data_IF_233628112881
#
_entry.id   IF_233628112881
#
_cell.length_a   1.000
_cell.length_b   1.000
_cell.length_c   1.000
_cell.angle_alpha   90.00
_cell.angle_beta   90.00
_cell.angle_gamma   90.00
#
_symmetry.space_group_name_H-M   'P 1'
#
loop_
_entity.id
_entity.type
_entity.pdbx_description
1 polymer ?
#
# COMPACT_ATOMS: atom_id res chain seq x y z
N UNK A 1 -31.73 -14.50 -19.90
CA UNK A 1 -31.73 -14.32 -18.83
C UNK A 1 -31.32 -15.19 -17.57
N UNK A 2 -29.45 -15.14 -17.72
CA UNK A 2 -29.36 -15.90 -17.20
C UNK A 2 -27.87 -15.47 -16.31
N UNK A 3 -28.74 -14.81 -15.09
CA UNK A 3 -28.34 -14.93 -13.86
C UNK A 3 -29.65 -14.89 -12.64
N UNK A 4 -29.80 -16.20 -12.89
CA UNK A 4 -31.16 -16.44 -11.85
C UNK A 4 -30.10 -17.00 -10.40
N UNK A 5 -30.78 -16.44 -8.98
CA UNK A 5 -30.45 -16.86 -8.22
C UNK A 5 -30.48 -18.01 -7.36
N UNK A 6 -29.64 -18.95 -8.25
CA UNK A 6 -29.66 -20.29 -7.79
C UNK A 6 -28.40 -20.39 -6.94
N UNK A 7 -28.17 -21.17 -6.15
CA UNK A 7 -27.31 -21.16 -5.17
C UNK A 7 -26.26 -22.37 -6.36
N UNK A 8 -26.30 -22.72 -7.24
CA UNK A 8 -25.13 -23.29 -7.99
C UNK A 8 -24.96 -22.43 -9.21
N UNK A 9 -25.60 -21.21 -9.71
CA UNK A 9 -25.56 -20.32 -10.96
C UNK A 9 -25.51 -18.79 -10.45
N UNK A 10 -24.78 -18.96 -9.05
CA UNK A 10 -24.40 -17.23 -8.55
C UNK A 10 -23.06 -17.28 -8.07
N UNK A 11 -23.20 -15.93 -8.28
CA UNK A 11 -21.33 -15.42 -8.00
C UNK A 11 -21.79 -15.46 -6.09
N UNK A 12 -20.40 -15.83 -5.66
CA UNK A 12 -20.26 -15.57 -4.11
C UNK A 12 -19.80 -14.57 -3.33
N UNK A 13 -20.33 -14.17 -2.00
CA UNK A 13 -19.66 -12.85 -1.30
C UNK A 13 -20.00 -12.00 -1.86
N UNK A 14 -21.20 -11.37 -2.80
CA UNK A 14 -21.49 -10.45 -3.30
C UNK A 14 -20.52 -10.04 -4.96
N UNK A 15 -20.05 -11.13 -5.26
CA UNK A 15 -19.10 -11.00 -6.50
C UNK A 15 -20.45 -10.55 -7.53
N UNK A 16 -20.38 -9.59 -8.79
CA UNK A 16 -21.02 -9.36 -9.72
C UNK A 16 -21.00 -10.36 -11.20
N UNK A 17 -21.96 -10.79 -11.31
CA UNK A 17 -22.60 -12.07 -12.28
C UNK A 17 -22.56 -11.24 -13.73
N UNK A 18 -21.88 -11.63 -14.53
CA UNK A 18 -21.53 -11.17 -16.13
C UNK A 18 -21.96 -12.27 -16.87
N UNK A 19 -22.97 -12.52 -17.73
CA UNK A 19 -23.09 -13.45 -18.63
C UNK A 19 -22.11 -13.56 -19.89
N UNK A 20 -21.20 -14.31 -20.48
CA UNK A 20 -20.72 -14.72 -21.52
C UNK A 20 -21.42 -14.81 -22.71
N UNK A 21 -20.85 -13.95 -23.70
CA UNK A 21 -21.57 -14.29 -25.14
C UNK A 21 -21.92 -15.80 -25.45
N UNK A 22 -23.09 -16.27 -26.11
CA UNK A 22 -23.50 -17.73 -26.75
C UNK A 22 -22.60 -17.99 -27.95
N UNK A 23 -22.04 -17.02 -28.27
CA UNK A 23 -20.87 -17.69 -29.39
C UNK A 23 -19.50 -17.92 -28.96
N UNK A 24 -19.22 -17.92 -27.96
CA UNK A 24 -18.24 -18.99 -27.07
C UNK A 24 -18.55 -20.28 -26.55
N UNK A 25 -17.77 -21.32 -27.25
CA UNK A 25 -18.08 -22.22 -27.01
C UNK A 25 -17.38 -23.00 -25.51
N UNK A 26 -17.78 -22.15 -24.40
CA UNK A 26 -17.91 -23.02 -23.27
C UNK A 26 -18.79 -23.25 -22.21
N UNK A 27 -18.57 -24.11 -21.35
CA UNK A 27 -19.35 -24.90 -20.75
C UNK A 27 -19.94 -23.64 -19.79
N UNK A 28 -19.81 -22.46 -19.08
CA UNK A 28 -19.75 -21.93 -18.78
C UNK A 28 -20.40 -20.58 -19.55
N UNK A 29 -22.11 -20.06 -19.12
CA UNK A 29 -22.41 -19.22 -19.64
C UNK A 29 -21.84 -17.72 -18.91
N UNK A 30 -21.87 -17.42 -17.95
CA UNK A 30 -20.86 -16.79 -17.20
C UNK A 30 -19.91 -16.70 -16.59
N UNK A 31 -19.45 -15.18 -15.85
CA UNK A 31 -17.88 -15.13 -15.53
C UNK A 31 -18.28 -14.06 -14.03
N UNK A 32 -17.91 -14.51 -12.93
CA UNK A 32 -17.71 -13.59 -11.88
C UNK A 32 -16.86 -12.35 -11.98
N UNK A 33 -17.28 -11.01 -11.30
CA UNK A 33 -16.35 -9.86 -10.69
C UNK A 33 -16.57 -10.34 -9.66
N UNK A 34 -15.14 -10.53 -8.72
CA UNK A 34 -14.97 -10.58 -7.58
C UNK A 34 -15.16 -9.10 -6.77
N UNK A 35 -15.53 -9.29 -5.46
CA UNK A 35 -15.20 -7.83 -4.80
C UNK A 35 -13.61 -7.97 -4.34
N UNK A 36 -13.40 -7.39 -3.57
CA UNK A 36 -12.23 -7.16 -2.56
C UNK A 36 -12.15 -7.94 -1.82
N UNK A 37 -11.05 -8.21 -1.16
CA UNK A 37 -10.71 -9.52 -0.31
C UNK A 37 -11.08 -10.81 -0.90
N UNK A 38 -11.80 -11.17 -2.08
CA UNK A 38 -12.54 -12.20 -2.52
C UNK A 38 -11.85 -12.68 -3.83
N UNK A 39 -11.32 -13.77 -4.54
CA UNK A 39 -10.98 -14.69 -5.36
C UNK A 39 -11.58 -15.78 -5.77
N UNK A 40 -11.51 -16.49 -6.76
CA UNK A 40 -12.13 -18.08 -7.63
C UNK A 40 -12.91 -17.28 -8.49
N UNK A 41 -13.08 -18.63 -9.30
CA UNK A 41 -14.10 -18.55 -10.27
C UNK A 41 -15.77 -18.33 -9.85
N UNK A 42 -15.85 -18.10 -8.80
CA UNK A 42 -17.60 -17.51 -8.46
C UNK A 42 -17.35 -16.33 -6.72
N UNK A 43 -16.02 -16.26 -7.19
CA UNK A 43 -15.13 -15.18 -5.60
C UNK A 43 -15.68 -16.08 -3.92
N UNK A 44 -15.65 -17.68 -4.27
CA UNK A 44 -16.09 -18.03 -3.22
C UNK A 44 -14.45 -18.48 -2.30
N UNK A 45 -13.53 -17.98 -2.43
CA UNK A 45 -12.04 -18.27 -1.84
C UNK A 45 -11.80 -16.42 -0.81
N UNK A 46 -11.59 -16.24 0.11
CA UNK A 46 -11.25 -15.65 0.38
C UNK A 46 -9.74 -15.01 0.71
N UNK A 47 -9.21 -14.27 0.25
CA UNK A 47 -7.43 -13.60 0.16
C UNK A 47 -7.15 -13.88 1.34
N UNK A 48 -6.08 -14.57 1.39
CA UNK A 48 -5.13 -14.88 2.31
C UNK A 48 -4.90 -13.30 3.33
N UNK A 49 -5.19 -13.71 4.47
CA UNK A 49 -4.97 -12.19 5.33
C UNK A 49 -4.08 -12.17 6.26
N UNK A 50 -2.81 -11.72 5.84
CA UNK A 50 -1.06 -10.98 7.34
C UNK A 50 -1.56 -9.92 7.83
N UNK A 51 -1.57 -10.15 8.85
CA UNK A 51 -1.48 -9.05 9.94
C UNK A 51 -0.38 -8.78 10.46
N UNK A 52 0.22 -7.73 10.32
CA UNK A 52 1.88 -7.26 10.62
C UNK A 52 1.65 -6.77 11.87
N UNK A 53 2.48 -6.74 12.78
CA UNK A 53 3.05 -5.63 13.56
C UNK A 53 4.17 -5.62 13.76
N UNK A 54 4.83 -4.55 14.35
CA UNK A 54 5.95 -3.71 14.01
C UNK A 54 6.88 -3.94 15.81
N UNK A 55 7.57 -3.85 16.30
CA UNK A 55 8.20 -3.67 17.58
C UNK A 55 8.70 -2.67 17.35
N UNK A 56 8.90 -1.71 18.39
CA UNK A 56 9.46 -0.78 18.97
C UNK A 56 10.83 -0.61 18.24
N UNK A 57 12.36 -1.50 18.03
CA UNK A 57 13.31 -1.06 17.96
C UNK A 57 13.45 -1.31 16.44
N UNK A 58 12.18 -1.10 15.79
CA UNK A 58 12.48 -1.32 13.98
C UNK A 58 12.45 0.34 13.55
N UNK A 59 12.84 0.95 12.57
CA UNK A 59 12.57 1.93 11.94
C UNK A 59 11.76 1.78 10.70
N UNK A 60 10.66 2.41 11.34
CA UNK A 60 9.76 2.12 9.91
C UNK A 60 10.01 3.63 8.78
N UNK A 61 9.82 2.76 7.82
CA UNK A 61 9.97 4.24 6.16
C UNK A 61 8.48 4.00 5.96
N UNK A 62 7.83 5.27 5.63
CA UNK A 62 6.28 5.74 5.41
C UNK A 62 6.08 4.51 4.18
N UNK A 63 6.54 4.14 3.32
CA UNK A 63 6.14 3.17 2.59
C UNK A 63 7.39 1.35 2.81
N UNK A 64 7.02 0.57 1.89
CA UNK A 64 7.72 -0.40 2.31
C UNK A 64 7.59 -1.72 1.03
N UNK A 65 8.08 -2.60 0.27
CA UNK A 65 7.83 -2.99 -0.16
C UNK A 65 7.34 -4.53 0.05
N UNK A 66 6.57 -5.58 -0.31
CA UNK A 66 6.29 -6.55 -0.25
C UNK A 66 6.74 -7.97 -1.10
N UNK A 67 7.69 -9.01 -0.96
CA UNK A 67 7.46 -10.03 -2.08
C UNK A 67 7.07 -11.45 -1.28
N UNK A 68 6.08 -11.63 -2.24
CA UNK A 68 5.46 -12.83 -2.54
C UNK A 68 6.06 -13.73 -3.33
N UNK A 69 6.93 -14.91 -3.00
CA UNK A 69 7.81 -16.04 -3.50
C UNK A 69 6.69 -17.34 -3.85
N UNK A 70 6.45 -17.67 -4.59
CA UNK A 70 5.61 -19.60 -4.80
C UNK A 70 7.15 -20.08 -4.99
N UNK A 71 7.71 -21.08 -4.75
CA UNK A 71 7.92 -22.23 -4.94
C UNK A 71 7.25 -22.90 -5.88
N UNK A 72 8.01 -23.37 -6.98
CA UNK A 72 7.56 -24.54 -8.38
C UNK A 72 8.34 -25.66 -7.56
N UNK A 73 7.41 -27.05 -8.32
CA UNK A 73 8.76 -27.99 -8.13
C UNK A 73 9.48 -28.61 -8.78
N UNK A 74 9.59 -27.58 -10.22
CA UNK A 74 10.33 -27.91 -11.34
C UNK A 74 10.23 -26.70 -12.64
N UNK A 75 10.27 -25.63 -11.83
CA UNK A 75 10.56 -24.40 -12.63
C UNK A 75 11.17 -23.12 -11.55
N UNK A 76 11.85 -22.37 -12.28
CA UNK A 76 12.06 -20.83 -11.39
C UNK A 76 11.20 -20.39 -10.49
N UNK A 77 11.23 -19.97 -9.13
CA UNK A 77 10.16 -19.62 -8.55
C UNK A 77 9.83 -17.92 -8.99
N UNK A 78 8.38 -17.80 -8.83
CA UNK A 78 7.89 -16.82 -9.23
C UNK A 78 7.91 -15.91 -7.89
N UNK A 79 8.01 -14.56 -8.21
CA UNK A 79 7.90 -13.40 -7.82
C UNK A 79 7.23 -12.53 -7.95
N UNK A 80 6.47 -11.99 -7.13
CA UNK A 80 4.94 -10.78 -6.99
C UNK A 80 5.46 -9.54 -5.76
N UNK A 81 5.10 -8.53 -6.39
CA UNK A 81 5.71 -7.73 -5.57
C UNK A 81 4.56 -6.70 -5.37
N UNK A 82 4.60 -6.36 -4.25
CA UNK A 82 3.35 -5.43 -4.25
C UNK A 82 3.50 -4.11 -2.96
N UNK A 83 3.61 -3.23 -3.22
CA UNK A 83 3.87 -2.11 -2.19
C UNK A 83 2.83 -1.28 -1.14
N UNK A 84 2.98 -1.31 -0.12
CA UNK A 84 2.38 -0.82 1.46
C UNK A 84 3.06 0.38 2.04
N UNK A 85 2.13 1.25 2.14
CA UNK A 85 1.84 2.71 3.00
C UNK A 85 1.93 2.07 4.44
N UNK A 86 3.24 2.74 5.25
CA UNK A 86 2.22 2.30 6.74
C UNK A 86 1.99 3.73 7.31
N UNK A 87 0.52 3.11 7.64
CA UNK A 87 -0.08 4.36 8.52
C UNK A 87 0.23 5.19 9.94
N UNK A 88 0.36 6.56 9.64
CA UNK A 88 1.26 6.97 10.94
C UNK A 88 0.76 6.73 11.91
N UNK A 89 -0.46 6.67 12.65
CA UNK A 89 -0.94 6.42 13.80
C UNK A 89 -0.63 5.06 14.25
N UNK A 90 -0.99 4.06 13.02
CA UNK A 90 -0.81 2.36 13.40
C UNK A 90 0.16 1.43 13.64
N UNK A 91 0.95 0.86 14.40
CA UNK A 91 1.79 -0.13 14.61
C UNK A 91 1.39 -1.33 13.55
N UNK A 92 0.30 -1.60 12.55
CA UNK A 92 -0.06 -2.57 12.36
C UNK A 92 -0.43 -2.48 10.84
N UNK A 93 -0.11 -2.90 10.05
CA UNK A 93 -0.39 -3.29 8.57
C UNK A 93 -1.48 -4.76 8.90
N UNK A 94 -2.56 -4.12 7.46
CA UNK A 94 -3.09 -5.61 6.99
C UNK A 94 -2.62 -6.00 5.79
N UNK A 95 -2.62 -6.73 4.86
CA UNK A 95 -2.45 -7.18 3.60
C UNK A 95 -3.50 -8.46 3.08
N UNK A 96 -4.11 -7.81 2.12
CA UNK A 96 -4.96 -9.38 1.12
C UNK A 96 -4.07 -9.82 0.05
N UNK A 97 -4.06 -10.90 0.11
CA UNK A 97 -3.14 -11.59 -0.90
C UNK A 97 -3.99 -12.60 -1.60
N UNK A 98 -3.90 -12.85 -2.48
CA UNK A 98 -5.10 -14.13 -3.37
C UNK A 98 -3.91 -15.13 -4.33
N UNK A 99 -2.84 -15.08 -4.10
CA UNK A 99 -2.20 -15.88 -5.02
C UNK A 99 -1.07 -17.42 -4.44
N UNK A 100 -1.01 -17.98 -4.95
CA UNK A 100 -0.01 -19.21 -4.09
C UNK A 100 1.47 -18.28 -3.50
N UNK A 101 2.09 -18.63 -2.55
CA UNK A 101 2.65 -17.94 -1.84
C UNK A 101 3.53 -19.18 -1.11
N UNK A 102 4.87 -19.04 -0.91
CA UNK A 102 5.82 -20.25 0.21
C UNK A 102 6.54 -19.12 0.84
N UNK A 103 6.93 -17.65 0.64
CA UNK A 103 8.17 -17.10 1.52
C UNK A 103 7.58 -15.78 0.90
N UNK A 104 7.61 -15.10 2.53
CA UNK A 104 7.16 -13.26 2.41
C UNK A 104 8.39 -12.78 2.79
N UNK A 105 8.55 -11.71 2.06
CA UNK A 105 9.82 -11.24 2.59
C UNK A 105 9.31 -9.70 2.91
N UNK A 106 9.75 -8.42 3.74
CA UNK A 106 9.52 -7.33 3.82
C UNK A 106 11.13 -6.40 3.41
N UNK A 107 11.05 -5.64 2.46
CA UNK A 107 11.66 -4.85 2.38
C UNK A 107 11.34 -3.12 2.84
N UNK A 108 12.30 -2.94 3.52
CA UNK A 108 12.26 -1.24 4.08
C UNK A 108 13.22 -0.59 2.98
N UNK A 109 13.64 0.96 3.39
CA UNK A 109 14.40 1.11 2.89
C UNK A 109 15.99 1.30 2.75
N UNK A 110 16.73 1.72 1.75
CA UNK A 110 18.27 1.07 1.87
C UNK A 110 18.15 -0.58 1.68
N UNK A 111 17.18 -0.87 0.92
CA UNK A 111 17.27 -2.48 0.58
C UNK A 111 17.38 -3.35 1.82
N UNK A 112 16.94 -2.88 3.03
CA UNK A 112 16.98 -3.71 4.20
C UNK A 112 15.66 -4.87 4.07
N UNK A 113 16.27 -6.43 3.91
CA UNK A 113 15.54 -7.15 4.18
C UNK A 113 14.76 -7.78 5.72
N UNK A 114 13.19 -8.30 5.65
CA UNK A 114 12.84 -9.43 6.73
C UNK A 114 12.21 -10.21 6.37
N UNK A 115 12.59 -11.44 6.77
CA UNK A 115 11.85 -12.55 7.09
C UNK A 115 10.53 -12.82 6.87
N UNK A 116 8.98 -13.10 7.02
CA UNK A 116 8.17 -12.93 7.92
C UNK A 116 7.44 -14.23 7.72
N UNK A 117 7.81 -14.85 6.67
CA UNK A 117 6.32 -16.39 6.27
C UNK A 117 7.75 -17.23 5.22
N UNK A 118 7.50 -18.65 5.58
CA UNK A 118 7.75 -19.54 5.38
C UNK A 118 7.38 -21.01 5.61
N UNK A 119 6.54 -21.31 4.47
CA UNK A 119 5.41 -22.39 4.96
C UNK A 119 5.54 -23.28 3.65
N UNK A 120 5.60 -24.46 4.01
CA UNK A 120 5.86 -25.97 2.97
C UNK A 120 4.71 -25.74 1.67
N UNK A 121 3.86 -25.62 2.17
CA UNK A 121 2.56 -25.95 1.72
C UNK A 121 1.51 -24.76 2.08
N UNK A 122 1.20 -24.02 0.69
CA UNK A 122 0.18 -22.74 0.93
C UNK A 122 -1.04 -23.02 1.24
N UNK A 123 -1.91 -22.56 2.45
CA UNK A 123 -3.16 -22.87 2.71
C UNK A 123 -3.90 -21.52 2.08
N UNK A 124 -4.80 -21.30 0.97
CA UNK A 124 -6.07 -20.38 1.32
C UNK A 124 -6.67 -20.04 1.92
N UNK A 125 -7.37 -18.43 1.98
CA UNK A 125 -8.15 -18.54 3.19
C UNK A 125 -7.64 -17.97 4.70
N UNK A 126 -6.04 -18.25 4.58
CA UNK A 126 -5.17 -18.50 6.02
C UNK A 126 -5.61 -16.93 6.11
N UNK A 127 -5.61 -16.93 7.68
CA UNK A 127 -4.80 -15.74 8.74
C UNK A 127 -3.77 -15.79 9.35
N UNK A 128 -2.41 -14.98 8.78
CA UNK A 128 -1.50 -15.23 9.13
C UNK A 128 -0.90 -13.62 10.04
N UNK A 129 -0.21 -14.04 11.58
CA UNK A 129 -0.44 -12.63 12.30
C UNK A 129 1.07 -13.03 12.84
N UNK A 130 1.93 -11.68 12.65
CA UNK A 130 3.58 -12.06 12.17
C UNK A 130 3.58 -10.16 13.14
N UNK A 131 4.55 -10.90 14.61
CA UNK A 131 5.60 -9.50 14.76
C UNK A 131 6.62 -9.63 14.03
N UNK A 132 7.01 -8.47 13.56
CA UNK A 132 8.16 -7.91 13.20
C UNK A 132 9.36 -7.35 13.94
N UNK A 133 9.97 -8.48 14.57
CA UNK A 133 11.25 -7.53 15.47
C UNK A 133 12.85 -8.06 14.79
N UNK A 134 13.81 -7.39 15.38
CA UNK A 134 14.63 -6.80 14.72
C UNK A 134 15.70 -8.55 14.25
N UNK A 135 15.44 -9.46 14.93
CA UNK A 135 15.78 -10.85 14.75
C UNK A 135 15.16 -11.58 13.51
N UNK A 136 14.22 -10.70 13.02
CA UNK A 136 13.48 -11.24 11.70
C UNK A 136 14.58 -10.92 10.61
N UNK A 137 15.78 -9.58 10.30
CA UNK A 137 16.13 -8.90 9.98
C UNK A 137 16.90 -9.69 8.91
N UNK A 138 16.96 -10.40 7.33
CA UNK A 138 18.26 -10.94 7.05
C UNK A 138 19.31 -10.16 6.76
N UNK A 139 20.37 -10.75 7.01
CA UNK A 139 21.99 -10.13 7.23
C UNK A 139 22.29 -9.76 5.73
N UNK A 140 22.88 -9.22 5.64
CA UNK A 140 23.90 -8.87 4.25
C UNK A 140 25.16 -9.83 4.40
N UNK A 141 25.30 -10.61 3.03
CA UNK A 141 26.86 -11.52 3.66
C UNK A 141 27.87 -11.06 3.95
N UNK A 142 28.00 -9.55 4.32
CA UNK A 142 29.09 -9.05 4.36
C UNK A 142 29.46 -8.94 6.08
N UNK A 143 27.91 -8.93 6.43
CA UNK A 143 27.62 -8.79 7.71
C UNK A 143 28.17 -10.55 9.04
N UNK A 144 27.92 -11.47 7.70
CA UNK A 144 27.70 -12.43 8.33
C UNK A 144 29.41 -13.06 7.79
N UNK A 145 30.48 -13.20 6.62
CA UNK A 145 31.67 -13.11 6.71
C UNK A 145 32.61 -12.41 6.33
N UNK A 146 33.84 -13.11 6.92
CA UNK A 146 34.84 -12.23 6.88
C UNK A 146 35.23 -11.75 5.27
N UNK A 147 35.88 -10.86 5.30
CA UNK A 147 36.08 -10.09 4.10
C UNK A 147 36.86 -10.67 2.84
N UNK A 148 37.75 -11.64 4.03
CA UNK A 148 38.42 -12.82 2.80
C UNK A 148 37.01 -13.12 2.09
N UNK A 149 36.38 -13.96 2.37
CA UNK A 149 35.27 -14.90 2.04
C UNK A 149 34.28 -14.51 0.98
N UNK A 150 34.49 -13.04 1.78
CA UNK A 150 32.80 -12.14 0.73
C UNK A 150 33.70 -12.20 -0.70
N UNK A 151 34.85 -11.60 -0.78
CA UNK A 151 35.89 -11.54 -1.81
C UNK A 151 35.79 -12.52 -3.21
N UNK A 152 35.74 -13.63 -2.71
CA UNK A 152 35.41 -14.61 -3.05
C UNK A 152 34.99 -15.01 -4.51
N UNK A 153 35.24 -15.17 -5.35
CA UNK A 153 34.31 -15.86 -6.74
C UNK A 153 33.59 -16.44 -6.19
N UNK A 154 32.57 -15.82 -6.95
CA UNK A 154 30.73 -16.55 -6.57
C UNK A 154 30.85 -18.14 -6.23
N UNK A 155 31.40 -19.00 -7.28
CA UNK A 155 31.03 -20.41 -7.51
C UNK A 155 32.31 -20.96 -5.89
N UNK A 156 32.81 -20.34 -5.71
CA UNK A 156 33.55 -20.71 -4.59
C UNK A 156 32.78 -20.35 -2.80
N UNK A 157 32.40 -18.84 -3.32
CA UNK A 157 31.53 -18.23 -2.25
C UNK A 157 30.41 -19.24 -1.79
N UNK A 158 30.11 -19.56 -2.40
CA UNK A 158 29.05 -20.38 -2.23
C UNK A 158 28.99 -21.46 -1.87
N UNK A 159 29.82 -22.40 -1.46
CA UNK A 159 30.43 -23.71 -0.89
C UNK A 159 30.62 -23.23 0.34
N UNK A 160 30.81 -22.24 1.12
CA UNK A 160 30.39 -21.41 2.36
C UNK A 160 29.49 -21.11 2.97
N UNK A 161 28.50 -21.48 2.17
CA UNK A 161 26.54 -20.62 2.75
C UNK A 161 26.42 -21.34 3.50
N UNK A 162 26.53 -22.52 3.56
CA UNK A 162 25.65 -23.45 4.63
C UNK A 162 26.71 -23.19 5.98
N UNK A 163 28.20 -22.63 6.24
CA UNK A 163 28.55 -22.81 7.12
C UNK A 163 27.89 -21.57 8.27
N UNK A 164 27.74 -20.31 8.30
CA UNK A 164 26.65 -19.46 9.18
C UNK A 164 25.50 -20.15 9.42
N UNK A 165 24.64 -21.05 8.37
CA UNK A 165 23.61 -21.40 9.18
C UNK A 165 23.66 -22.71 10.07
N UNK A 166 25.15 -23.04 9.90
CA UNK A 166 25.67 -24.66 10.82
C UNK A 166 25.83 -23.96 12.32
N UNK A 167 26.98 -22.67 12.25
CA UNK A 167 27.52 -21.50 12.81
C UNK A 167 26.38 -21.14 14.17
N UNK A 168 25.44 -20.49 13.62
CA UNK A 168 24.75 -19.16 14.12
C UNK A 168 22.96 -19.84 14.49
N UNK A 169 22.99 -21.06 13.97
CA UNK A 169 21.49 -21.23 13.39
C UNK A 169 20.48 -20.75 14.59
N UNK A 170 20.72 -20.53 16.12
CA UNK A 170 19.64 -20.11 16.93
C UNK A 170 19.31 -18.70 16.55
N UNK A 171 20.18 -17.66 15.46
CA UNK A 171 19.46 -16.33 15.80
C UNK A 171 19.84 -16.11 13.77
N UNK A 172 20.49 -17.13 12.96
CA UNK A 172 20.39 -16.60 11.88
C UNK A 172 19.25 -17.67 10.84
N UNK A 173 18.50 -16.55 10.71
CA UNK A 173 17.19 -17.34 9.81
C UNK A 173 17.41 -16.85 8.19
N UNK A 174 18.24 -15.76 8.11
CA UNK A 174 18.46 -15.74 6.67
C UNK A 174 19.21 -14.65 6.18
N UNK A 175 19.93 -14.53 5.27
CA UNK A 175 20.89 -13.60 4.28
C UNK A 175 20.94 -13.51 3.17
N UNK A 176 21.53 -12.99 2.32
CA UNK A 176 21.81 -12.61 0.97
C UNK A 176 22.93 -12.06 0.64
N UNK A 177 23.42 -12.00 -0.73
CA UNK A 177 24.32 -11.51 -1.28
C UNK A 177 23.65 -10.51 -2.31
N UNK A 178 25.20 -9.94 -3.58
CA UNK A 178 23.99 -9.18 -4.38
C UNK A 178 23.08 -10.14 -5.29
N UNK A 179 23.29 -11.66 -5.22
CA UNK A 179 22.50 -12.18 -6.70
C UNK A 179 21.57 -13.48 -6.12
N UNK A 180 21.61 -13.59 -4.63
CA UNK A 180 20.74 -14.51 -3.97
C UNK A 180 20.18 -14.16 -2.73
N UNK A 181 19.05 -14.82 -2.04
CA UNK A 181 18.44 -15.08 -1.00
C UNK A 181 18.66 -15.96 -0.38
N UNK A 182 19.20 -16.61 0.68
CA UNK A 182 19.48 -17.84 1.20
C UNK A 182 18.67 -17.50 2.60
N UNK A 183 18.05 -19.14 2.67
CA UNK A 183 17.05 -18.88 3.77
C UNK A 183 17.98 -20.24 4.45
N UNK A 184 17.70 -20.21 5.93
CA UNK A 184 18.59 -20.82 7.03
C UNK A 184 17.58 -21.97 7.80
N UNK A 185 17.57 -23.10 7.03
CA UNK A 185 16.53 -24.48 6.88
C UNK A 185 16.61 -24.86 8.37
N UNK A 186 15.80 -25.59 9.29
CA UNK A 186 16.01 -26.55 10.22
C UNK A 186 15.62 -27.72 10.10
N UNK A 187 14.83 -27.60 9.50
CA UNK A 187 13.88 -28.88 8.80
C UNK A 187 15.13 -30.36 8.80
N UNK A 188 15.96 -30.58 8.84
CA UNK A 188 16.58 -31.51 8.78
C UNK A 188 17.55 -32.14 9.89
N UNK A 189 17.27 -32.86 10.61
CA UNK A 189 17.41 -33.91 12.10
C UNK A 189 18.89 -33.62 12.68
N UNK A 190 19.84 -33.09 11.76
CA UNK A 190 20.95 -33.08 11.94
C UNK A 190 22.21 -32.18 11.09
N UNK A 191 21.77 -31.15 9.68
CA UNK A 191 22.56 -30.28 9.40
C UNK A 191 21.85 -28.96 8.99
N UNK A 192 21.70 -27.66 9.85
CA UNK A 192 21.70 -26.68 9.28
C UNK A 192 22.31 -26.55 7.97
N UNK A 193 21.32 -26.29 6.80
CA UNK A 193 22.08 -25.72 5.82
C UNK A 193 21.24 -24.91 4.70
N UNK A 194 21.95 -23.99 4.08
CA UNK A 194 21.29 -22.62 3.65
C UNK A 194 20.80 -23.19 2.28
N UNK A 195 19.59 -22.95 2.02
CA UNK A 195 18.82 -22.87 1.12
C UNK A 195 18.48 -21.41 -0.03
N UNK A 196 19.46 -21.68 -0.49
CA UNK A 196 19.48 -20.09 -1.74
C UNK A 196 18.92 -20.26 -3.35
N UNK A 197 18.38 -19.09 -3.66
CA UNK A 197 17.18 -19.05 -4.84
C UNK A 197 18.18 -17.67 -5.10
N UNK A 198 17.87 -17.32 -6.48
CA UNK A 198 18.54 -15.75 -7.40
C UNK A 198 17.52 -15.42 -6.90
N UNK A 199 17.60 -14.05 -6.74
CA UNK A 199 16.57 -12.88 -6.55
C UNK A 199 17.19 -11.18 -6.81
N UNK A 200 16.70 -10.87 -7.74
CA UNK A 200 17.46 -9.25 -8.27
C UNK A 200 16.93 -8.43 -7.26
N UNK A 201 17.84 -8.08 -6.52
CA UNK A 201 17.63 -6.81 -5.63
C UNK A 201 17.05 -5.57 -6.24
N UNK A 202 17.51 -5.69 -7.31
CA UNK A 202 17.41 -4.29 -8.49
C UNK A 202 15.73 -4.34 -9.35
N UNK A 203 15.39 -5.06 -9.12
CA UNK A 203 14.19 -5.51 -10.13
C UNK A 203 13.03 -4.18 -10.03
N UNK A 204 13.15 -3.59 -10.85
CA UNK A 204 11.97 -2.30 -11.19
C UNK A 204 10.82 -3.10 -12.20
N UNK A 205 9.80 -2.99 -11.41
CA UNK A 205 8.32 -3.62 -12.39
C UNK A 205 8.00 -2.33 -13.36
N UNK A 206 8.30 -2.38 -14.14
CA UNK A 206 8.10 -1.57 -15.85
C UNK A 206 6.60 -1.50 -16.16
N UNK A 207 6.06 -1.94 -15.45
CA UNK A 207 4.04 -2.13 -15.55
C UNK A 207 4.09 -2.48 -16.91
N UNK A 208 5.07 -3.34 -17.71
CA UNK A 208 4.44 -3.63 -19.39
C UNK A 208 4.65 -2.03 -20.13
N UNK A 209 5.43 -1.13 -19.86
CA UNK A 209 4.97 0.19 -20.51
C UNK A 209 4.01 0.86 -20.24
N UNK A 210 2.79 0.40 -19.32
CA UNK A 210 1.59 1.41 -18.76
C UNK A 210 1.55 1.88 -17.56
N UNK A 211 2.65 2.77 -17.68
CA UNK A 211 2.81 3.52 -15.81
C UNK A 211 2.21 4.55 -16.12
N UNK A 212 0.57 4.22 -15.33
CA UNK A 212 -0.14 5.37 -14.89
C UNK A 212 0.58 6.40 -13.94
N UNK A 213 1.61 5.98 -13.46
CA UNK A 213 2.13 6.97 -12.47
C UNK A 213 2.83 8.33 -13.54
N UNK A 214 2.64 9.50 -12.00
CA UNK A 214 2.73 10.86 -12.71
C UNK A 214 3.94 11.08 -12.18
N UNK A 215 4.56 12.14 -12.63
CA UNK A 215 5.91 13.17 -11.89
C UNK A 215 6.87 12.44 -11.58
N UNK A 216 7.30 11.46 -12.27
CA UNK A 216 8.47 10.49 -12.00
C UNK A 216 8.18 9.31 -11.17
N UNK A 217 7.21 8.80 -10.51
CA UNK A 217 7.16 7.61 -9.71
C UNK A 217 7.34 6.49 -10.68
N UNK A 218 7.54 5.59 -9.49
CA UNK A 218 7.73 3.98 -10.08
C UNK A 218 6.59 3.62 -9.85
N UNK A 219 6.45 2.51 -10.82
CA UNK A 219 4.74 1.53 -10.94
C UNK A 219 5.46 0.30 -10.49
N UNK A 220 4.50 -0.12 -9.59
CA UNK A 220 4.78 -1.49 -8.90
C UNK A 220 3.51 -2.47 -9.23
N UNK A 221 3.71 -3.65 -10.03
CA UNK A 221 2.46 -4.48 -10.51
C UNK A 221 2.33 -6.14 -9.33
N UNK A 222 1.31 -6.40 -9.01
CA UNK A 222 1.30 -7.50 -8.42
C UNK A 222 1.74 -8.55 -8.77
N UNK A 223 1.80 -8.57 -10.19
CA UNK A 223 1.98 -9.68 -11.50
C UNK A 223 2.60 -9.49 -12.91
N UNK A 224 3.68 -10.08 -13.15
CA UNK A 224 4.13 -9.77 -14.31
C UNK A 224 3.20 -10.03 -15.39
N UNK A 225 2.09 -11.53 -15.89
CA UNK A 225 1.44 -11.71 -16.61
C UNK A 225 -0.10 -11.66 -16.86
N UNK A 226 -0.91 -11.12 -15.51
CA UNK A 226 -2.06 -10.49 -15.52
C UNK A 226 -2.02 -9.22 -14.37
N UNK A 227 -1.58 -8.15 -14.00
CA UNK A 227 -1.82 -7.32 -13.21
C UNK A 227 -2.92 -6.37 -12.63
N UNK A 228 -4.32 -7.10 -11.90
CA UNK A 228 -5.84 -6.32 -11.65
C UNK A 228 -5.12 -5.03 -10.80
N UNK A 229 -3.95 -4.62 -9.88
CA UNK A 229 -3.86 -3.78 -9.55
C UNK A 229 -2.23 -3.36 -9.86
N UNK A 230 -1.74 -1.89 -10.46
CA UNK A 230 -1.00 -1.78 -10.38
C UNK A 230 -1.07 -0.10 -9.01
N UNK A 231 0.12 0.05 -8.21
CA UNK A 231 0.11 0.89 -7.26
C UNK A 231 1.73 1.89 -7.77
N UNK A 232 1.48 3.38 -7.25
CA UNK A 232 2.79 3.93 -7.83
C UNK A 232 3.52 4.35 -6.11
N UNK A 233 5.01 4.53 -6.63
CA UNK A 233 5.29 5.14 -5.20
C UNK A 233 5.71 6.48 -5.72
N UNK A 234 5.47 7.26 -4.78
CA UNK A 234 6.04 9.02 -5.31
C UNK A 234 7.49 9.13 -4.91
N UNK A 235 7.79 10.04 -5.81
CA UNK A 235 8.98 10.52 -4.98
C UNK A 235 8.83 11.91 -4.34
N UNK A 236 9.47 12.43 -3.33
CA UNK A 236 9.96 13.49 -2.49
C UNK A 236 9.26 14.45 -2.91
N UNK A 237 8.47 14.75 -1.82
CA UNK A 237 7.02 16.11 -2.22
C UNK A 237 5.99 15.72 -3.50
N UNK A 238 6.07 14.37 -3.35
CA UNK A 238 4.83 13.96 -4.30
C UNK A 238 3.82 13.23 -3.55
N UNK A 239 2.57 13.18 -3.68
CA UNK A 239 1.55 12.29 -3.20
C UNK A 239 0.54 12.33 -4.13
N UNK A 240 -0.80 11.27 -3.35
CA UNK A 240 -1.98 10.84 -4.38
C UNK A 240 -1.53 9.08 -4.76
N UNK A 241 -2.50 8.94 -5.17
CA UNK A 241 -2.97 7.08 -5.81
C UNK A 241 -1.87 7.07 -7.17
N UNK A 242 -2.04 8.49 -7.99
CA UNK A 242 -0.62 8.08 -9.22
C UNK A 242 0.09 9.35 -9.07
N UNK A 243 0.73 9.51 -7.67
CA UNK A 243 1.44 10.56 -7.43
C UNK A 243 1.45 11.96 -8.29
N UNK A 244 0.28 12.60 -8.65
CA UNK A 244 -0.28 13.35 -9.10
C UNK A 244 -0.47 14.76 -8.52
N UNK A 245 0.30 14.62 -7.14
CA UNK A 245 0.02 16.10 -6.12
C UNK A 245 1.32 16.06 -6.21
N UNK A 246 1.95 17.91 -6.05
CA UNK A 246 3.08 18.29 -5.72
C UNK A 246 2.91 19.09 -4.62
N UNK A 247 3.90 18.59 -3.92
CA UNK A 247 4.28 19.32 -2.31
C UNK A 247 5.51 20.60 -2.58
N UNK A 248 6.02 20.99 -4.12
CA UNK A 248 7.39 21.81 -3.88
C UNK A 248 6.98 23.24 -4.33
N UNK A 249 5.57 23.31 -4.84
CA UNK A 249 4.73 24.82 -4.72
C UNK A 249 4.59 25.69 -3.63
N UNK A 250 5.63 25.90 -2.74
CA UNK A 250 4.96 27.12 -1.90
C UNK A 250 3.81 27.83 -2.06
N UNK A 251 2.57 27.40 -1.98
CA UNK A 251 1.81 27.89 -0.80
C UNK A 251 1.35 26.86 -0.09
N UNK A 252 1.85 26.71 1.28
CA UNK A 252 1.21 25.69 2.26
C UNK A 252 -0.38 25.64 1.94
N UNK A 253 -1.34 25.41 0.90
CA UNK A 253 -2.58 25.02 0.46
C UNK A 253 -3.02 24.33 1.56
N UNK A 254 -3.83 24.47 2.56
CA UNK A 254 -4.85 23.65 3.25
C UNK A 254 -4.83 22.12 2.54
N UNK A 255 -4.86 21.93 0.85
CA UNK A 255 -4.74 20.98 0.23
C UNK A 255 -4.16 20.32 0.63
N UNK A 256 -3.08 20.50 0.43
CA UNK A 256 -1.77 19.79 0.44
C UNK A 256 -1.42 18.89 1.88
N UNK A 257 -1.71 19.93 3.07
CA UNK A 257 -1.50 19.59 4.25
C UNK A 257 -2.83 18.31 4.46
N UNK A 258 -4.07 18.47 4.38
CA UNK A 258 -4.70 18.09 4.63
C UNK A 258 -4.98 17.05 3.61
N UNK A 259 -4.81 16.94 2.37
CA UNK A 259 -4.81 15.86 1.43
C UNK A 259 -3.76 14.63 1.66
N UNK A 260 -2.67 14.38 2.71
CA UNK A 260 -1.58 13.54 3.13
C UNK A 260 -2.87 12.94 4.12
N UNK A 261 -3.43 13.71 5.18
CA UNK A 261 -3.72 13.01 6.11
C UNK A 261 -4.90 12.27 5.33
N UNK A 262 -6.00 12.60 4.43
CA UNK A 262 -6.79 11.50 3.86
C UNK A 262 -6.49 10.36 3.31
N UNK A 263 -7.78 9.20 4.48
CA UNK A 263 -7.21 7.77 3.85
C UNK A 263 -7.92 7.57 2.53
N UNK A 264 -7.86 7.19 1.87
CA UNK A 264 -8.31 6.97 0.42
C UNK A 264 -8.96 5.50 0.97
N UNK A 265 -10.80 5.27 0.72
CA UNK A 265 -11.59 4.23 0.73
C UNK A 265 -12.02 3.83 2.10
N UNK A 266 -12.41 5.06 3.26
CA UNK A 266 -12.24 5.42 4.50
C UNK A 266 -13.49 6.12 4.95
N UNK A 267 -14.90 5.97 4.96
CA UNK A 267 -15.81 6.26 5.39
C UNK A 267 -15.08 7.69 6.00
N UNK A 268 -15.96 8.77 5.88
CA UNK A 268 -15.61 10.33 6.36
C UNK A 268 -15.45 10.26 8.31
N UNK A 269 -16.34 9.46 8.73
CA UNK A 269 -16.55 9.14 9.89
C UNK A 269 -15.54 8.31 10.81
N UNK A 270 -14.37 7.61 9.81
CA UNK A 270 -13.72 7.14 10.37
C UNK A 270 -12.60 7.73 9.72
N UNK A 271 -12.10 8.98 9.44
CA UNK A 271 -10.98 9.97 9.11
C UNK A 271 -10.60 10.20 10.33
N UNK A 272 -9.23 10.75 10.09
CA UNK A 272 -8.66 11.20 11.15
C UNK A 272 -9.23 12.46 11.82
N UNK A 273 -9.01 13.27 13.18
CA UNK A 273 -9.48 13.92 13.31
C UNK A 273 -9.13 15.46 13.18
N UNK A 274 -8.41 15.50 12.02
CA UNK A 274 -7.66 16.74 11.41
C UNK A 274 -8.68 16.94 10.16
N UNK A 275 -9.07 16.18 9.91
CA UNK A 275 -10.45 16.10 8.72
C UNK A 275 -11.26 16.17 8.94
N UNK A 276 -12.17 15.47 10.01
CA UNK A 276 -13.69 15.36 10.85
C UNK A 276 -14.19 16.91 11.16
N UNK A 277 -12.84 18.01 11.73
CA UNK A 277 -12.92 19.08 12.13
C UNK A 277 -13.54 20.25 11.59
N UNK A 278 -14.30 20.15 10.02
CA UNK A 278 -14.86 21.48 9.41
C UNK A 278 -16.27 21.86 9.13
N UNK A 279 -16.51 22.30 9.90
CA UNK A 279 -17.40 23.51 9.77
C UNK A 279 -17.22 24.73 11.02
N UNK A 280 -16.86 24.51 12.27
CA UNK A 280 -17.37 25.24 13.03
C UNK A 280 -16.32 26.70 13.55
N UNK A 281 -15.57 26.41 13.34
CA UNK A 281 -14.33 27.52 13.61
C UNK A 281 -14.32 28.75 12.58
N UNK A 282 -14.87 28.29 11.72
CA UNK A 282 -15.15 29.49 10.05
C UNK A 282 -16.73 30.41 10.90
N UNK A 283 -17.19 29.95 11.09
CA UNK A 283 -18.79 29.93 11.66
C UNK A 283 -18.33 31.16 12.21
N UNK A 284 -17.54 30.96 13.72
CA UNK A 284 -17.26 31.16 15.45
C UNK A 284 -16.96 32.58 14.94
N UNK A 285 -16.22 32.56 13.47
CA UNK A 285 -14.86 34.03 13.17
C UNK A 285 -16.79 35.07 12.94
N UNK A 286 -17.34 34.60 12.07
CA UNK A 286 -18.18 35.42 11.46
C UNK A 286 -19.34 36.18 12.38
N UNK A 287 -19.80 34.99 13.55
CA UNK A 287 -20.43 35.55 14.78
C UNK A 287 -19.90 36.63 15.62
N UNK A 288 -18.58 36.19 16.09
CA UNK A 288 -17.64 37.41 16.31
C UNK A 288 -18.12 39.26 15.98
N UNK A 289 -17.74 38.46 14.48
CA UNK A 289 -17.75 40.18 13.91
C UNK A 289 -19.16 40.41 13.62
N UNK A 290 -20.65 39.67 13.98
CA UNK A 290 -21.50 39.96 14.19
C UNK A 290 -22.32 40.83 15.09
N UNK A 291 -21.15 40.20 16.61
CA UNK A 291 -21.60 41.08 17.88
C UNK A 291 -20.78 42.11 17.57
N UNK A 292 -19.68 42.39 17.07
CA UNK A 292 -18.95 43.79 17.20
C UNK A 292 -19.76 45.00 16.21
N UNK A 293 -20.69 44.74 15.43
CA UNK A 293 -21.26 45.28 14.55
C UNK A 293 -22.43 45.75 15.33
N UNK A 294 -23.55 45.35 16.72
CA UNK A 294 -24.09 45.65 17.48
C UNK A 294 -23.49 46.33 18.60
N UNK A 295 -22.19 46.87 18.81
CA UNK A 295 -22.07 48.01 19.85
C UNK A 295 -22.03 49.12 18.80
N UNK A 296 -23.09 50.13 19.14
CA UNK A 296 -23.45 51.22 18.54
C UNK A 296 -22.32 52.80 18.31
N UNK A 297 -21.23 52.51 18.78
CA UNK A 297 -20.08 53.20 19.20
C UNK A 297 -19.19 53.29 17.82
N UNK A 298 -19.72 52.71 16.04
CA UNK A 298 -18.91 52.99 15.40
C UNK A 298 -19.64 53.30 14.38
N UNK A 299 -20.89 53.50 14.44
CA UNK A 299 -21.62 54.35 13.30
C UNK A 299 -21.56 56.05 12.82
N UNK A 300 -20.71 56.67 12.78
CA UNK A 300 -20.63 57.87 12.76
C UNK A 300 -20.07 58.38 11.94
N UNK A 301 -18.90 57.30 11.00
CA UNK A 301 -17.87 57.76 10.03
C UNK A 301 -17.54 57.05 9.04
N UNK A 302 -18.48 56.75 7.86
CA UNK A 302 -18.11 56.24 6.49
C UNK A 302 -17.38 54.71 6.57
N UNK A 303 -17.44 53.72 7.69
CA UNK A 303 -16.61 52.73 8.36
C UNK A 303 -17.71 51.69 8.21
N UNK A 304 -19.26 52.19 8.06
CA UNK A 304 -20.21 50.90 7.84
C UNK A 304 -20.74 49.78 6.25
N UNK A 305 -19.54 51.29 5.41
CA UNK A 305 -19.97 50.35 3.70
C UNK A 305 -18.74 49.36 3.88
N UNK A 306 -17.32 49.80 4.19
CA UNK A 306 -15.98 49.14 4.06
C UNK A 306 -16.20 47.91 4.88
N UNK A 307 -17.16 48.00 6.18
CA UNK A 307 -16.66 47.11 6.99
C UNK A 307 -17.94 46.24 6.54
N UNK A 308 -19.29 46.34 5.73
CA UNK A 308 -19.85 45.33 5.51
C UNK A 308 -19.45 44.55 4.38
N UNK A 309 -18.78 45.01 3.07
CA UNK A 309 -18.00 45.10 2.67
C UNK A 309 -16.94 43.73 2.82
N UNK A 310 -16.16 44.05 3.76
CA UNK A 310 -15.08 43.26 4.32
C UNK A 310 -15.94 42.00 5.04
N UNK A 311 -16.89 42.14 5.47
CA UNK A 311 -17.78 41.04 6.20
C UNK A 311 -18.10 39.95 4.87
N UNK A 312 -19.02 41.00 4.02
CA UNK A 312 -19.58 39.89 2.57
C UNK A 312 -18.44 39.16 2.04
N UNK A 313 -17.18 39.87 2.07
CA UNK A 313 -15.87 39.11 1.23
C UNK A 313 -15.12 37.91 2.15
N UNK A 314 -15.35 38.34 3.80
CA UNK A 314 -14.74 37.02 4.74
C UNK A 314 -15.67 35.91 4.36
N UNK A 315 -17.24 35.67 4.33
CA UNK A 315 -18.06 34.96 4.59
C UNK A 315 -17.87 34.11 3.02
N UNK A 316 -18.03 34.89 2.30
CA UNK A 316 -17.43 34.41 0.54
C UNK A 316 -16.30 33.34 0.51
N UNK A 317 -15.29 34.18 0.93
CA UNK A 317 -13.87 33.35 1.24
C UNK A 317 -14.19 32.25 1.90
N UNK A 318 -15.22 32.11 3.12
CA UNK A 318 -14.74 30.72 3.88
C UNK A 318 -15.71 29.37 3.39
N UNK A 319 -16.70 30.21 2.24
CA UNK A 319 -17.64 29.39 1.70
C UNK A 319 -16.84 29.02 0.51
N UNK A 320 -16.56 29.62 -0.16
CA UNK A 320 -15.14 28.92 -1.40
C UNK A 320 -14.14 28.24 -0.91
N UNK A 321 -13.77 28.09 0.20
CA UNK A 321 -12.38 27.05 1.08
C UNK A 321 -13.21 25.47 1.35
N UNK A 322 -14.64 25.96 2.07
CA UNK A 322 -15.10 24.82 2.46
C UNK A 322 -15.66 24.31 1.38
N UNK A 323 -16.40 24.55 0.01
CA UNK A 323 -16.52 23.67 -1.02
C UNK A 323 -15.28 23.27 -1.43
N UNK A 324 -13.98 23.91 -1.53
CA UNK A 324 -12.82 23.30 -2.22
C UNK A 324 -12.23 22.18 -1.50
N UNK A 325 -12.22 22.12 -0.20
CA UNK A 325 -12.36 20.68 0.96
C UNK A 325 -13.09 20.02 0.60
N UNK A 326 -14.29 19.95 0.41
CA UNK A 326 -15.21 19.37 0.15
C UNK A 326 -14.77 18.51 -1.37
N UNK A 327 -14.50 19.37 -2.19
CA UNK A 327 -14.36 19.00 -3.68
C UNK A 327 -13.25 17.68 -3.54
N UNK A 328 -11.95 18.19 -2.95
CA UNK A 328 -11.07 17.45 -2.34
C UNK A 328 -11.13 16.35 -1.70
N UNK A 329 -11.78 15.90 -0.82
CA UNK A 329 -12.07 14.87 0.37
C UNK A 329 -13.10 13.56 -0.68
N UNK A 330 -13.84 14.21 -1.45
CA UNK A 330 -14.41 13.29 -2.35
C UNK A 330 -13.98 13.05 -3.34
N UNK A 331 -12.73 13.78 -4.34
CA UNK A 331 -12.23 13.65 -4.92
C UNK A 331 -10.99 12.22 -4.51
N UNK A 332 -10.61 12.18 -2.87
CA UNK A 332 -9.52 11.32 -2.81
C UNK A 332 -10.33 10.29 -2.08
N UNK A 333 -11.98 9.82 -1.96
CA UNK A 333 -12.64 9.09 -1.56
C UNK A 333 -12.97 8.26 -2.52
N UNK A 334 -12.32 8.46 -3.49
CA UNK A 334 -12.86 7.78 -4.96
C UNK A 334 -14.61 7.94 -5.10
N UNK A 335 -14.88 9.01 -4.77
CA UNK A 335 -17.16 9.54 -5.42
C UNK A 335 -17.15 9.35 -6.33
N UNK A 336 -16.08 9.94 -7.21
CA UNK A 336 -15.81 10.77 -8.53
C UNK A 336 -15.50 10.25 -9.50
N UNK A 337 -15.59 9.25 -10.42
CA UNK A 337 -14.85 9.03 -11.35
C UNK A 337 -14.70 9.92 -12.84
N UNK A 338 -15.52 10.98 -12.43
CA UNK A 338 -15.48 11.61 -13.60
C UNK A 338 -14.57 12.92 -13.69
N UNK A 339 -13.18 12.49 -14.73
CA UNK A 339 -12.40 13.07 -14.96
C UNK A 339 -12.90 15.01 -15.42
N UNK A 340 -13.71 14.93 -15.82
CA UNK A 340 -13.86 16.36 -16.43
C UNK A 340 -14.41 17.27 -15.48
N UNK A 341 -14.60 16.99 -13.99
CA UNK A 341 -14.99 17.25 -12.84
C UNK A 341 -13.87 18.00 -11.87
N UNK A 342 -12.57 17.22 -12.02
CA UNK A 342 -11.58 17.17 -11.78
C UNK A 342 -10.51 18.31 -12.33
N UNK A 343 -10.82 19.07 -13.35
CA UNK A 343 -10.29 19.64 -14.28
C UNK A 343 -9.29 20.85 -14.26
N UNK A 344 -7.53 19.93 -14.18
CA UNK A 344 -7.14 20.20 -14.82
C UNK A 344 -7.15 20.38 -16.24
#
# INVERSE_FOLDING_TARGET
MMCQIDPYTSCKNGGQCIPIDEHMATETKFTCICPKYFTGDRCEIADTKIILSFQNDITLSRSMIVHFIQVLDYSSHERATTVKTIPIEKNSLIIYWSRPFHIVLFEFFNKTYYLTVVQKRYNPSQVIVKTLNSSDRCKHISEVFNETIVNLHLLRRIKYYHLPCQKHSSYLSCFYDDIHFCLCNTSSQHQHVANCFEFDHNLKPDCFGQNSCENGAQCFQDSPTCAPTSMCTCPTCFYGRRCQFSTNGFGLSIDAILGYHILPNVSIVKQPYVVDSHDHAGLFSGVLSVIMFQSKKLCEAGCDLYLLISFITTVFTVILVALKLWILVLAQMALTTNRSFLGL
#
